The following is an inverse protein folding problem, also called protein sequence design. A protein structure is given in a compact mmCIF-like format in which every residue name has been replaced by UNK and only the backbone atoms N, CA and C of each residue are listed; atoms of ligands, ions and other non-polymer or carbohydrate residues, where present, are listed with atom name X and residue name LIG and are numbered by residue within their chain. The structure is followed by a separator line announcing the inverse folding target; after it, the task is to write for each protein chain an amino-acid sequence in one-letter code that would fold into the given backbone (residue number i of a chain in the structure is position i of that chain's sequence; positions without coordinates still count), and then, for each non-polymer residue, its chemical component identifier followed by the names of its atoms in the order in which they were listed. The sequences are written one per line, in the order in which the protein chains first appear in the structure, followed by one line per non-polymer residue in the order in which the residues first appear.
data_IF_610827130957
#
_entry.id   IF_610827130957
#
_cell.length_a   1.000
_cell.length_b   1.000
_cell.length_c   1.000
_cell.angle_alpha   90.00
_cell.angle_beta   90.00
_cell.angle_gamma   90.00
#
_symmetry.space_group_name_H-M   'P 1'
#
loop_
_entity.id
_entity.type
_entity.pdbx_description
1 polymer ?
#
# COMPACT_ATOMS: atom_id res chain seq x y z
N UNK A 1 30.85 -11.89 -24.98
CA UNK A 1 29.69 -11.66 -24.60
C UNK A 1 29.54 -13.35 -23.74
N UNK A 2 29.23 -12.88 -22.36
CA UNK A 2 28.99 -14.55 -21.75
C UNK A 2 27.51 -14.67 -21.69
N UNK A 3 27.30 -15.89 -22.06
CA UNK A 3 25.97 -16.67 -22.21
C UNK A 3 25.00 -16.09 -20.68
N UNK A 4 23.99 -15.48 -20.97
CA UNK A 4 23.09 -15.46 -19.56
C UNK A 4 22.46 -16.78 -19.98
N UNK A 5 22.79 -17.70 -19.19
CA UNK A 5 22.60 -18.91 -18.64
C UNK A 5 20.74 -19.21 -18.07
N UNK A 6 20.34 -17.96 -17.43
CA UNK A 6 19.08 -17.99 -16.77
C UNK A 6 18.84 -16.41 -16.85
N UNK A 7 17.80 -16.53 -17.43
CA UNK A 7 16.92 -15.30 -17.17
C UNK A 7 16.02 -14.98 -16.33
N UNK A 8 15.55 -14.41 -15.50
CA UNK A 8 14.48 -13.59 -14.55
C UNK A 8 13.69 -12.74 -14.88
N UNK A 9 12.29 -13.14 -14.84
CA UNK A 9 11.20 -10.91 -14.01
C UNK A 9 11.03 -10.93 -13.56
N UNK A 10 11.10 -9.70 -12.63
CA UNK A 10 10.99 -9.27 -11.40
C UNK A 10 9.65 -8.50 -11.50
N UNK A 11 8.58 -8.15 -10.32
CA UNK A 11 7.43 -7.20 -10.52
C UNK A 11 7.37 -6.48 -9.19
N UNK A 12 7.53 -5.33 -8.83
CA UNK A 12 7.43 -4.81 -7.46
C UNK A 12 5.43 -4.78 -6.77
N UNK A 13 5.56 -4.75 -6.11
CA UNK A 13 3.93 -5.24 -5.49
C UNK A 13 3.30 -3.59 -5.96
N UNK A 14 2.41 -3.73 -6.54
CA UNK A 14 1.49 -2.42 -7.03
C UNK A 14 1.87 -1.81 -8.32
N UNK A 15 2.82 -2.04 -8.54
CA UNK A 15 3.63 -1.45 -10.17
C UNK A 15 3.68 -2.33 -10.94
N UNK A 16 3.83 -1.71 -12.48
CA UNK A 16 3.33 -2.12 -13.53
C UNK A 16 4.57 -2.73 -14.27
N UNK A 17 5.75 -2.29 -13.58
CA UNK A 17 7.10 -2.52 -14.32
C UNK A 17 7.66 -3.47 -13.59
N UNK A 18 8.50 -4.26 -14.66
CA UNK A 18 8.96 -5.20 -15.26
C UNK A 18 10.38 -5.47 -15.58
N UNK A 19 10.88 -5.68 -14.49
CA UNK A 19 12.73 -5.77 -14.14
C UNK A 19 13.38 -7.01 -14.91
N UNK A 20 14.00 -7.39 -15.69
CA UNK A 20 14.46 -8.48 -16.37
C UNK A 20 16.02 -8.30 -15.15
N UNK A 21 16.42 -9.68 -15.27
CA UNK A 21 17.60 -9.85 -13.85
C UNK A 21 18.10 -11.24 -14.67
N UNK A 22 19.51 -11.30 -15.16
CA UNK A 22 20.39 -12.16 -15.41
C UNK A 22 20.64 -12.77 -13.83
N UNK A 23 20.70 -14.11 -14.06
CA UNK A 23 21.14 -15.37 -13.28
C UNK A 23 22.92 -14.79 -13.13
N UNK A 24 23.58 -14.20 -13.87
CA UNK A 24 24.75 -13.52 -13.71
C UNK A 24 24.89 -11.99 -13.05
N UNK A 25 23.95 -11.77 -12.53
CA UNK A 25 23.64 -10.80 -11.77
C UNK A 25 23.84 -10.40 -10.34
N UNK A 26 23.02 -12.18 -10.06
CA UNK A 26 23.59 -12.27 -8.74
C UNK A 26 24.96 -13.02 -8.13
N UNK A 27 24.75 -11.63 -7.41
CA UNK A 27 26.33 -11.89 -6.38
C UNK A 27 26.42 -12.94 -5.22
N UNK A 28 27.41 -13.69 -5.23
CA UNK A 28 27.35 -14.31 -3.86
C UNK A 28 27.47 -13.38 -2.72
N UNK A 29 26.76 -13.93 -1.72
CA UNK A 29 26.76 -13.02 -0.42
C UNK A 29 27.84 -13.12 -0.21
N UNK A 30 28.52 -12.38 0.10
CA UNK A 30 29.80 -11.89 0.60
C UNK A 30 29.62 -12.61 2.34
N UNK A 31 31.04 -13.37 1.42
CA UNK A 31 31.03 -14.54 3.28
C UNK A 31 31.27 -13.50 4.65
N UNK A 32 30.03 -13.96 4.55
CA UNK A 32 30.18 -13.04 6.59
C UNK A 32 31.43 -13.50 7.41
N UNK A 33 31.97 -12.53 7.72
CA UNK A 33 33.57 -13.18 8.74
C UNK A 33 33.12 -14.43 9.25
N UNK A 34 34.00 -15.14 9.57
CA UNK A 34 33.94 -16.95 10.15
C UNK A 34 33.73 -16.65 11.82
N UNK A 35 33.37 -15.26 12.06
CA UNK A 35 33.36 -15.48 13.89
C UNK A 35 31.49 -15.93 13.79
N UNK A 36 30.86 -15.88 13.15
CA UNK A 36 28.92 -16.07 13.17
C UNK A 36 28.94 -17.35 12.95
N UNK A 37 29.84 -18.33 13.35
CA UNK A 37 29.65 -20.01 12.82
C UNK A 37 28.85 -20.79 13.92
N UNK A 38 27.77 -20.20 15.02
CA UNK A 38 26.85 -20.98 15.63
C UNK A 38 25.80 -20.80 15.33
N UNK A 39 25.25 -20.59 14.64
CA UNK A 39 23.81 -20.84 13.87
C UNK A 39 24.16 -21.30 12.32
N UNK A 40 23.17 -22.55 12.49
CA UNK A 40 22.74 -23.48 11.43
C UNK A 40 21.85 -22.93 10.49
N UNK A 41 22.32 -21.93 9.71
CA UNK A 41 21.53 -21.11 8.87
C UNK A 41 21.80 -21.90 7.60
N UNK A 42 20.73 -22.76 7.76
CA UNK A 42 20.42 -23.12 6.04
C UNK A 42 20.49 -22.97 4.60
N UNK A 43 20.71 -21.44 4.39
CA UNK A 43 20.21 -20.68 3.20
C UNK A 43 21.54 -20.10 3.18
N UNK A 44 22.51 -21.10 1.92
CA UNK A 44 23.13 -20.56 1.48
C UNK A 44 22.47 -19.19 0.57
N UNK A 45 21.36 -19.10 0.01
CA UNK A 45 21.18 -18.03 -0.52
C UNK A 45 19.67 -17.26 0.14
N UNK A 46 20.19 -16.65 0.48
CA UNK A 46 18.99 -15.83 1.43
C UNK A 46 18.98 -14.29 0.25
N UNK A 47 17.22 -14.56 -0.43
CA UNK A 47 17.16 -13.06 -1.05
C UNK A 47 17.10 -12.13 -0.33
N UNK A 48 16.95 -10.85 -0.78
CA UNK A 48 16.70 -9.84 0.49
C UNK A 48 15.88 -9.64 1.40
N UNK A 49 15.00 -9.50 2.29
CA UNK A 49 14.03 -9.08 2.79
C UNK A 49 12.72 -8.14 2.16
N UNK A 50 13.10 -7.51 0.96
CA UNK A 50 12.20 -7.44 0.04
C UNK A 50 11.39 -8.47 -0.86
N UNK A 51 11.63 -9.85 -0.50
CA UNK A 51 10.93 -10.85 -1.34
C UNK A 51 9.52 -10.72 -1.09
N UNK A 52 9.14 -10.09 -0.03
CA UNK A 52 7.74 -9.60 0.35
C UNK A 52 7.05 -8.14 -0.41
N UNK A 53 8.22 -7.68 -1.26
CA UNK A 53 8.01 -6.56 -2.23
C UNK A 53 7.97 -6.57 -3.62
N UNK A 54 8.78 -8.04 -4.39
CA UNK A 54 8.66 -8.55 -5.22
C UNK A 54 8.07 -10.13 -5.64
N UNK A 55 7.63 -10.21 -6.77
CA UNK A 55 7.53 -11.80 -7.38
C UNK A 55 8.32 -11.73 -8.58
N UNK A 56 8.76 -13.21 -8.04
CA UNK A 56 10.12 -13.08 -9.61
C UNK A 56 9.52 -14.58 -10.91
N UNK A 57 9.50 -14.40 -11.75
CA UNK A 57 8.60 -14.94 -13.33
C UNK A 57 9.53 -15.60 -13.69
N UNK A 58 9.57 -16.86 -14.39
CA UNK A 58 10.48 -17.28 -15.62
C UNK A 58 10.17 -16.84 -16.85
N UNK A 59 8.37 -16.44 -17.10
CA UNK A 59 8.45 -15.81 -18.41
C UNK A 59 8.25 -14.10 -17.89
N UNK A 60 8.76 -13.40 -19.48
CA UNK A 60 8.03 -12.28 -19.62
C UNK A 60 6.61 -11.90 -19.71
N UNK A 61 6.22 -12.74 -20.28
CA UNK A 61 4.47 -12.51 -20.58
C UNK A 61 3.58 -13.19 -19.29
N UNK A 62 3.77 -13.66 -18.77
CA UNK A 62 3.47 -13.93 -17.15
C UNK A 62 3.85 -13.07 -16.28
N UNK A 63 4.56 -12.34 -16.40
CA UNK A 63 5.50 -11.14 -15.49
C UNK A 63 4.55 -10.26 -15.46
N UNK A 64 4.20 -9.86 -16.94
CA UNK A 64 3.46 -8.61 -17.30
C UNK A 64 2.32 -8.60 -16.95
N UNK A 65 1.59 -9.77 -17.36
CA UNK A 65 0.05 -10.41 -16.82
C UNK A 65 -0.21 -10.13 -15.09
N UNK A 66 0.61 -10.41 -14.39
CA UNK A 66 0.75 -10.96 -13.07
C UNK A 66 1.06 -9.06 -12.63
N UNK A 67 1.90 -8.31 -13.14
CA UNK A 67 2.37 -6.53 -13.00
C UNK A 67 0.56 -6.02 -13.52
N UNK A 68 0.07 -6.28 -14.13
CA UNK A 68 -1.51 -5.81 -14.40
C UNK A 68 -2.36 -6.31 -13.81
N UNK A 69 -2.33 -7.31 -13.68
CA UNK A 69 -3.13 -8.04 -12.61
C UNK A 69 -2.44 -7.06 -11.05
N UNK A 70 -1.97 -7.22 -9.94
CA UNK A 70 -1.83 -6.79 -9.33
C UNK A 70 -1.89 -5.06 -9.14
N UNK A 71 -1.90 -4.38 -10.26
CA UNK A 71 -1.81 -3.14 -10.10
C UNK A 71 -3.61 -2.49 -10.40
N UNK A 72 -4.41 -3.39 -11.24
CA UNK A 72 -5.87 -3.03 -11.03
C UNK A 72 -6.18 -3.71 -9.62
N UNK A 73 -5.96 -4.80 -9.10
CA UNK A 73 -6.44 -5.07 -7.30
C UNK A 73 -5.79 -3.76 -6.40
N UNK A 74 -4.67 -3.23 -6.82
CA UNK A 74 -4.10 -1.83 -5.89
C UNK A 74 -5.37 -1.13 -6.18
N UNK A 75 -5.57 -0.81 -7.46
CA UNK A 75 -6.54 0.66 -7.54
C UNK A 75 -7.57 0.11 -6.69
N UNK A 76 -7.99 -1.21 -7.07
CA UNK A 76 -9.31 -1.41 -6.58
C UNK A 76 -9.38 -0.95 -5.15
N UNK A 77 -8.12 -1.43 -4.19
CA UNK A 77 -8.03 -1.13 -2.93
C UNK A 77 -8.18 0.23 -2.85
N UNK A 78 -7.57 0.78 -3.37
CA UNK A 78 -7.19 2.47 -3.51
C UNK A 78 -8.71 3.21 -3.38
N UNK A 79 -9.70 2.44 -4.78
CA UNK A 79 -11.06 3.16 -4.93
C UNK A 79 -12.18 2.71 -3.23
N UNK A 80 -11.75 1.52 -2.85
CA UNK A 80 -12.31 0.92 -1.88
C UNK A 80 -12.15 1.92 -0.30
N UNK A 81 -11.08 2.20 -0.26
CA UNK A 81 -10.45 3.59 1.04
C UNK A 81 -10.95 4.65 0.53
N UNK A 82 -11.45 5.09 -0.61
CA UNK A 82 -11.38 6.36 -1.04
C UNK A 82 -13.10 6.72 -0.43
N UNK A 83 -13.60 5.40 -0.92
CA UNK A 83 -15.60 5.35 -0.67
C UNK A 83 -15.90 5.38 1.12
N UNK A 84 -14.82 4.33 1.03
CA UNK A 84 -14.97 4.54 2.75
C UNK A 84 -14.72 5.59 3.45
N UNK A 85 -13.74 6.69 3.27
CA UNK A 85 -13.28 7.64 3.42
C UNK A 85 -14.73 8.78 3.57
N UNK A 86 -15.09 9.22 1.79
CA UNK A 86 -16.49 9.88 1.82
C UNK A 86 -17.69 8.66 2.63
N UNK A 87 -17.52 7.89 2.49
CA UNK A 87 -19.03 7.45 3.60
C UNK A 87 -18.59 8.27 5.25
N UNK A 88 -17.50 8.19 5.36
CA UNK A 88 -17.53 8.56 6.98
C UNK A 88 -17.24 10.07 7.30
N UNK A 89 -16.69 11.08 6.08
CA UNK A 89 -16.84 12.37 6.25
C UNK A 89 -18.42 12.43 6.02
N UNK A 90 -19.44 11.76 5.25
CA UNK A 90 -21.01 12.14 5.05
C UNK A 90 -21.33 11.73 6.55
N UNK A 91 -21.01 10.36 6.90
CA UNK A 91 -21.66 10.13 8.50
C UNK A 91 -21.04 11.63 9.46
N UNK A 92 -20.09 11.69 9.75
CA UNK A 92 -19.73 12.91 10.18
C UNK A 92 -20.67 14.10 9.78
N UNK A 93 -20.43 14.79 8.88
CA UNK A 93 -21.17 16.02 8.45
C UNK A 93 -23.01 15.43 9.13
N UNK A 94 -23.61 14.69 8.70
CA UNK A 94 -25.16 13.96 8.91
C UNK A 94 -25.09 14.15 10.89
N UNK A 95 -24.24 13.66 11.66
CA UNK A 95 -24.18 13.58 12.93
C UNK A 95 -24.11 15.07 13.90
N UNK A 96 -23.39 16.09 13.34
CA UNK A 96 -23.01 17.62 13.51
C UNK A 96 -23.50 18.42 12.86
N UNK A 97 -23.97 18.38 11.74
CA UNK A 97 -24.91 19.15 11.50
C UNK A 97 -26.51 19.61 11.81
N UNK A 98 -27.01 18.17 12.51
CA UNK A 98 -27.90 18.24 13.83
C UNK A 98 -27.71 18.73 14.79
N UNK A 99 -26.27 18.94 15.33
CA UNK A 99 -26.18 19.70 16.33
C UNK A 99 -26.14 20.88 16.24
N UNK A 100 -25.38 21.17 15.57
CA UNK A 100 -24.69 22.79 14.99
C UNK A 100 -26.33 23.46 14.90
N UNK A 101 -27.04 23.17 13.68
CA UNK A 101 -28.67 23.91 13.51
C UNK A 101 -29.60 24.21 14.80
N UNK A 102 -29.55 22.53 15.52
CA UNK A 102 -30.16 23.24 17.06
C UNK A 102 -29.55 23.82 18.09
N UNK A 103 -28.34 24.32 17.65
CA UNK A 103 -27.62 25.03 18.60
C UNK A 103 -27.86 26.71 18.40
N UNK A 104 -27.60 26.76 16.81
CA UNK A 104 -27.53 27.75 16.05
C UNK A 104 -29.23 28.29 17.05
N UNK A 105 -30.04 27.71 16.14
CA UNK A 105 -31.56 28.19 16.23
C UNK A 105 -32.04 28.24 17.75
N UNK A 106 -31.16 27.59 18.53
CA UNK A 106 -31.62 27.94 20.37
C UNK A 106 -30.70 29.03 20.87
N UNK A 107 -29.34 29.01 19.93
CA UNK A 107 -28.68 30.68 19.98
C UNK A 107 -29.49 31.61 20.17
N UNK A 108 -30.12 31.79 18.51
CA UNK A 108 -31.11 32.62 18.07
C UNK A 108 -32.43 32.76 18.75
N UNK A 109 -33.24 31.90 19.12
CA UNK A 109 -34.04 31.53 19.92
C UNK A 109 -33.90 32.72 21.30
N UNK A 110 -33.01 32.58 22.35
CA UNK A 110 -32.56 32.87 23.50
C UNK A 110 -31.76 34.66 22.97
N UNK A 111 -31.64 34.92 22.16
CA UNK A 111 -31.10 36.35 21.32
C UNK A 111 -32.33 36.96 21.35
N UNK A 112 -33.62 36.17 20.47
CA UNK A 112 -34.44 36.90 20.39
C UNK A 112 -35.39 37.26 21.21
N UNK A 113 -35.79 36.45 22.76
CA UNK A 113 -35.95 36.42 23.76
C UNK A 113 -35.62 37.69 25.05
N UNK A 114 -34.13 37.78 24.53
CA UNK A 114 -33.20 38.69 25.34
C UNK A 114 -33.60 39.95 24.87
N UNK A 115 -33.85 40.29 23.41
CA UNK A 115 -34.42 41.35 22.66
C UNK A 115 -36.31 41.66 22.87
N UNK A 116 -36.11 40.98 23.09
CA UNK A 116 -37.96 40.93 23.46
C UNK A 116 -38.80 41.21 24.75
N UNK A 117 -37.34 41.20 25.48
CA UNK A 117 -37.78 41.29 26.92
C UNK A 117 -38.94 40.12 27.27
N UNK A 118 -38.65 38.55 27.00
CA UNK A 118 -39.92 37.81 26.71
C UNK A 118 -39.02 36.97 28.55
N UNK A 119 -39.71 36.79 29.43
CA UNK A 119 -38.92 35.70 30.52
C UNK A 119 -39.31 34.33 30.68
#
# INVERSE_FOLDING_TARGET
MTPDFCIYYQVFLNDTTVTRVSANDFKPQAALPLMARHTPTRSAYSLPAAEAMFYGYASRVNAMEKAKSGAIKHIGSLIDRAEKSIQAIKAYRMAHHTDLNVTLLDANIRKLEKELNIK
#
